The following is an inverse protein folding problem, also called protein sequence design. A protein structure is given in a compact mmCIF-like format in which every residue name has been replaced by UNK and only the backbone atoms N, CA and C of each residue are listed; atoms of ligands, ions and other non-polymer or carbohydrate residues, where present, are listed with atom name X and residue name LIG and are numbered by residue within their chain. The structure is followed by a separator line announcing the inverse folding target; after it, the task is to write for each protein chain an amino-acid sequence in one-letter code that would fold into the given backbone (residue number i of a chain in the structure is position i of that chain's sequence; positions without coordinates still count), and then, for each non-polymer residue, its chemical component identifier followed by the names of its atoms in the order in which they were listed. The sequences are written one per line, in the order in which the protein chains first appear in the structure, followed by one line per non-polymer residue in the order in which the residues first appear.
data_IF_947396741516
#
_entry.id   IF_947396741516
#
_cell.length_a   1.000
_cell.length_b   1.000
_cell.length_c   1.000
_cell.angle_alpha   90.00
_cell.angle_beta   90.00
_cell.angle_gamma   90.00
#
_symmetry.space_group_name_H-M   'P 1'
#
loop_
_entity.id
_entity.type
_entity.pdbx_description
1 polymer ?
#
# COMPACT_ATOMS: atom_id res chain seq x y z
N UNK A 1 -11.83 -10.10 12.01
CA UNK A 1 -11.70 -11.56 11.89
C UNK A 1 -12.74 -12.02 10.78
N UNK A 2 -12.12 -11.67 9.45
CA UNK A 2 -12.60 -12.18 8.59
C UNK A 2 -12.00 -11.61 7.05
N UNK A 3 -10.48 -12.38 7.25
CA UNK A 3 -9.77 -12.09 5.92
C UNK A 3 -9.43 -13.64 5.10
N UNK A 4 -10.61 -14.58 5.55
CA UNK A 4 -10.19 -15.90 4.96
C UNK A 4 -10.16 -15.98 3.54
N UNK A 5 -11.76 -15.66 3.08
CA UNK A 5 -11.92 -15.59 1.40
C UNK A 5 -10.65 -15.16 0.55
N UNK A 6 -9.95 -14.05 0.91
CA UNK A 6 -9.40 -13.31 -0.18
C UNK A 6 -7.89 -13.80 -0.53
N UNK A 7 -7.68 -14.16 0.70
CA UNK A 7 -6.09 -15.10 0.55
C UNK A 7 -6.03 -16.39 0.08
N UNK A 8 -7.19 -17.40 -0.05
CA UNK A 8 -7.59 -18.08 -0.85
C UNK A 8 -7.76 -18.30 -1.92
N UNK A 9 -8.36 -16.95 -2.85
CA UNK A 9 -8.32 -16.80 -4.10
C UNK A 9 -6.78 -16.04 -4.64
N UNK A 10 -6.11 -15.50 -3.74
CA UNK A 10 -4.56 -14.84 -4.17
C UNK A 10 -3.96 -16.40 -4.12
N UNK A 11 -3.86 -17.06 -3.95
CA UNK A 11 -2.86 -18.01 -3.92
C UNK A 11 -3.51 -18.96 -5.25
N UNK A 12 -4.94 -19.35 -5.18
CA UNK A 12 -4.88 -20.29 -6.09
C UNK A 12 -4.75 -19.24 -7.81
N UNK A 13 -4.23 -18.01 -8.00
CA UNK A 13 -4.56 -16.98 -8.87
C UNK A 13 -2.93 -16.81 -9.26
N UNK A 14 -1.91 -17.21 -7.91
CA UNK A 14 -0.45 -17.36 -8.20
C UNK A 14 -0.50 -18.54 -9.27
N UNK A 15 0.91 -17.52 -10.16
CA UNK A 15 1.22 -18.33 -11.58
C UNK A 15 2.20 -19.71 -11.04
N UNK A 16 2.78 -19.59 -9.60
CA UNK A 16 3.81 -20.40 -8.95
C UNK A 16 2.94 -21.32 -8.83
N UNK A 17 1.82 -21.62 -7.98
CA UNK A 17 0.52 -22.79 -7.27
C UNK A 17 0.44 -23.33 -8.81
N UNK A 18 -0.13 -22.49 -9.81
CA UNK A 18 -0.68 -23.25 -11.19
C UNK A 18 0.70 -23.91 -11.38
N UNK A 19 2.12 -23.91 -11.76
CA UNK A 19 3.12 -24.03 -12.18
C UNK A 19 3.26 -25.38 -10.89
N UNK A 20 2.97 -25.40 -9.84
CA UNK A 20 3.62 -26.62 -9.23
C UNK A 20 2.22 -27.70 -9.29
N UNK A 21 1.15 -27.00 -9.63
CA UNK A 21 -0.25 -28.05 -9.78
C UNK A 21 0.64 -29.10 -11.55
N UNK A 22 0.34 -28.28 -12.14
CA UNK A 22 0.93 -28.69 -13.70
C UNK A 22 2.31 -29.50 -12.97
N UNK A 23 3.12 -29.15 -12.59
CA UNK A 23 4.40 -30.11 -12.76
C UNK A 23 4.22 -31.34 -11.61
N UNK A 24 3.33 -31.46 -10.92
CA UNK A 24 2.96 -32.78 -9.77
C UNK A 24 1.61 -33.65 -10.61
N UNK A 25 1.04 -32.91 -11.63
CA UNK A 25 0.37 -33.79 -12.64
C UNK A 25 0.94 -33.89 -13.58
N UNK A 26 1.81 -33.65 -14.41
CA UNK A 26 3.22 -34.20 -15.19
C UNK A 26 3.80 -35.40 -15.06
N UNK A 27 4.52 -35.27 -13.48
CA UNK A 27 5.08 -36.52 -12.77
C UNK A 27 4.57 -37.62 -12.63
N UNK A 28 3.15 -37.26 -11.98
CA UNK A 28 2.49 -38.47 -11.50
C UNK A 28 1.86 -39.03 -13.11
N UNK A 29 1.21 -38.42 -14.18
CA UNK A 29 1.15 -38.96 -15.50
C UNK A 29 2.22 -39.36 -16.06
N UNK A 30 3.42 -39.03 -15.90
CA UNK A 30 4.60 -39.39 -16.78
C UNK A 30 5.10 -40.31 -15.61
N UNK A 31 4.83 -40.95 -14.60
CA UNK A 31 5.10 -42.37 -13.14
C UNK A 31 4.13 -43.51 -14.02
N UNK A 32 2.90 -42.86 -14.02
CA UNK A 32 1.58 -43.46 -14.14
C UNK A 32 1.79 -44.53 -15.99
N UNK A 33 2.46 -43.33 -16.88
CA UNK A 33 2.16 -43.57 -18.09
C UNK A 33 3.62 -44.74 -18.48
N UNK A 34 4.56 -44.80 -17.53
CA UNK A 34 6.09 -45.11 -17.96
C UNK A 34 6.38 -46.61 -16.80
N UNK A 35 5.58 -46.53 -15.86
CA UNK A 35 5.82 -47.57 -14.83
C UNK A 35 5.06 -48.44 -14.84
N UNK A 36 3.49 -48.18 -14.83
CA UNK A 36 2.41 -49.21 -14.79
C UNK A 36 2.15 -49.38 -13.38
N UNK A 37 2.23 -48.90 -12.30
CA UNK A 37 2.71 -49.48 -11.14
C UNK A 37 1.37 -50.11 -10.55
N UNK A 38 1.28 -51.19 -9.52
CA UNK A 38 0.45 -52.11 -9.23
C UNK A 38 -0.02 -51.04 -8.44
N UNK A 39 -1.30 -51.12 -8.10
CA UNK A 39 -2.39 -50.17 -7.63
C UNK A 39 -2.32 -49.55 -5.92
N UNK A 40 -1.37 -50.72 -5.21
CA UNK A 40 -1.38 -50.21 -3.89
C UNK A 40 -0.12 -48.78 -4.03
N UNK A 41 1.14 -49.05 -5.30
CA UNK A 41 1.72 -47.74 -5.17
C UNK A 41 1.59 -47.13 -6.01
N UNK A 42 0.61 -47.51 -7.30
CA UNK A 42 -0.26 -45.81 -7.81
C UNK A 42 -1.01 -44.78 -6.56
N UNK A 43 -1.94 -45.61 -6.04
CA UNK A 43 -2.40 -44.62 -4.75
C UNK A 43 -1.58 -44.04 -3.60
N UNK A 44 -0.29 -44.70 -3.11
CA UNK A 44 1.20 -43.94 -2.48
C UNK A 44 1.40 -43.06 -3.21
N UNK A 45 1.41 -42.68 -4.60
CA UNK A 45 1.80 -41.61 -5.56
C UNK A 45 0.81 -40.41 -5.13
N UNK A 46 0.00 -40.60 -5.94
CA UNK A 46 -1.25 -39.88 -5.66
C UNK A 46 -1.48 -39.28 -4.26
N UNK A 47 -1.31 -39.76 -2.87
CA UNK A 47 -1.24 -39.36 -2.13
C UNK A 47 -0.02 -38.30 -1.29
N UNK A 48 0.81 -38.88 -2.23
CA UNK A 48 2.13 -37.88 -2.16
C UNK A 48 1.62 -36.53 -2.59
N UNK A 49 1.40 -36.36 -3.77
CA UNK A 49 1.29 -35.55 -4.46
C UNK A 49 0.32 -34.80 -4.27
N UNK A 50 -0.79 -35.01 -3.39
CA UNK A 50 -1.66 -34.32 -2.77
C UNK A 50 -1.13 -33.80 -1.39
N UNK A 51 -0.11 -34.62 -0.54
CA UNK A 51 0.51 -34.08 0.55
C UNK A 51 1.46 -32.63 0.26
N UNK A 52 2.44 -33.24 -1.32
CA UNK A 52 2.83 -31.95 -1.54
C UNK A 52 2.10 -30.54 -1.75
N UNK A 53 1.17 -30.74 -2.47
CA UNK A 53 0.16 -29.90 -2.88
C UNK A 53 -0.46 -28.95 -1.46
N UNK A 54 -0.87 -29.96 -0.11
CA UNK A 54 -1.05 -29.29 0.55
C UNK A 54 0.07 -28.51 1.63
N UNK A 55 1.45 -29.05 1.43
CA UNK A 55 2.02 -28.27 2.12
C UNK A 55 2.72 -27.33 1.14
N UNK A 56 2.55 -26.61 0.09
CA UNK A 56 2.83 -25.77 -1.01
C UNK A 56 2.17 -24.64 -0.25
N UNK A 57 1.07 -23.95 0.24
CA UNK A 57 0.74 -23.21 0.50
C UNK A 57 1.67 -22.53 1.94
N UNK A 58 2.01 -23.60 2.44
CA UNK A 58 2.89 -22.95 3.71
C UNK A 58 4.12 -22.82 3.25
N UNK A 59 4.31 -23.33 2.48
CA UNK A 59 5.79 -23.15 1.76
C UNK A 59 5.79 -21.78 1.05
N UNK A 60 4.70 -21.48 0.50
CA UNK A 60 4.71 -20.27 -0.15
C UNK A 60 4.49 -19.11 0.49
N UNK A 61 3.82 -19.48 1.81
CA UNK A 61 3.64 -18.33 3.01
C UNK A 61 4.02 -17.60 3.35
N UNK A 62 5.70 -18.89 3.59
CA UNK A 62 6.70 -18.72 4.47
C UNK A 62 8.15 -18.01 3.60
N UNK A 63 7.53 -18.37 1.98
CA UNK A 63 8.66 -17.49 1.10
C UNK A 63 9.06 -16.06 1.41
N UNK A 64 10.06 -15.55 1.53
CA UNK A 64 10.56 -14.13 1.22
C UNK A 64 9.87 -13.38 -0.08
N UNK A 65 9.94 -14.39 -1.50
CA UNK A 65 9.26 -14.02 -2.89
C UNK A 65 7.93 -13.83 -2.68
N UNK A 66 7.18 -14.33 -1.47
CA UNK A 66 5.52 -13.93 -1.42
C UNK A 66 5.57 -12.83 -0.43
N UNK A 67 6.18 -12.37 0.60
CA UNK A 67 6.47 -11.30 1.33
C UNK A 67 6.79 -10.09 0.56
N UNK A 68 7.77 -10.27 -0.28
CA UNK A 68 8.14 -8.81 -1.07
C UNK A 68 7.08 -8.90 -1.84
N UNK A 69 6.39 -9.65 -2.82
CA UNK A 69 5.24 -9.71 -3.76
C UNK A 69 4.06 -9.13 -2.78
N UNK A 70 3.80 -9.50 -1.90
CA UNK A 70 2.61 -9.56 -1.09
C UNK A 70 3.14 -7.60 -0.62
N UNK A 71 4.05 -7.43 -0.39
CA UNK A 71 4.41 -6.04 0.05
C UNK A 71 4.28 -4.82 -0.90
N UNK A 72 4.68 -5.50 -2.27
CA UNK A 72 4.45 -4.79 -3.68
C UNK A 72 2.96 -4.59 -4.41
N UNK A 73 2.58 -5.53 -3.36
CA UNK A 73 1.08 -5.83 -4.08
C UNK A 73 0.49 -4.30 -2.98
N UNK A 74 -0.06 -3.43 -4.21
CA UNK A 74 -0.38 -1.78 -3.94
C UNK A 74 -1.39 -2.32 -2.58
N UNK A 75 -0.57 -1.58 -1.16
CA UNK A 75 -1.21 -1.87 0.00
C UNK A 75 -2.73 -1.37 -0.30
N UNK A 76 -3.55 -2.17 0.23
CA UNK A 76 -5.12 -1.66 0.49
C UNK A 76 -4.80 -0.36 1.16
N UNK A 77 -4.81 0.91 1.29
CA UNK A 77 -4.45 1.97 1.99
C UNK A 77 -4.95 1.47 3.36
N UNK A 78 -4.40 1.27 4.43
CA UNK A 78 -5.28 0.93 5.42
C UNK A 78 -5.22 2.28 6.36
N UNK A 79 -6.53 2.99 6.04
CA UNK A 79 -6.76 4.52 5.72
C UNK A 79 -7.51 3.75 7.24
N UNK A 80 -7.63 3.02 7.98
CA UNK A 80 -7.83 3.03 9.52
C UNK A 80 -6.97 3.13 10.03
N UNK A 81 -5.88 2.69 9.70
CA UNK A 81 -4.71 2.90 10.54
C UNK A 81 -3.69 4.50 10.47
N UNK A 82 -4.44 4.58 9.45
CA UNK A 82 -3.74 6.43 9.35
C UNK A 82 -4.75 6.97 10.08
N UNK A 83 -6.12 6.97 9.96
CA UNK A 83 -6.88 7.93 10.87
C UNK A 83 -6.88 7.39 12.09
N UNK A 84 -6.56 6.51 12.60
CA UNK A 84 -5.89 6.05 14.49
C UNK A 84 -4.19 6.65 14.66
N UNK A 85 -3.67 6.99 13.49
CA UNK A 85 -2.70 7.57 13.80
C UNK A 85 -2.78 9.22 14.11
N UNK A 86 -3.30 9.54 13.03
CA UNK A 86 -4.15 11.11 13.17
C UNK A 86 -4.81 11.34 14.14
N UNK A 87 -5.66 10.66 15.07
CA UNK A 87 -5.87 10.68 16.47
C UNK A 87 -4.35 11.37 17.95
N UNK A 88 -3.39 10.86 17.50
CA UNK A 88 -2.53 11.20 18.05
C UNK A 88 -1.77 12.11 17.85
N UNK A 89 -1.90 13.27 16.72
CA UNK A 89 -1.57 14.28 16.39
C UNK A 89 -1.91 15.22 16.55
N UNK A 90 -2.00 17.07 16.42
CA UNK A 90 -2.24 17.60 17.04
C UNK A 90 -3.94 17.75 16.64
N UNK A 91 -4.48 18.84 16.88
CA UNK A 91 -5.57 19.32 16.10
C UNK A 91 -5.85 19.59 14.62
N UNK A 92 -4.77 20.79 14.43
CA UNK A 92 -4.85 21.55 12.95
C UNK A 92 -4.28 20.41 11.98
N UNK A 93 -3.34 19.65 12.44
CA UNK A 93 -2.59 18.96 11.25
C UNK A 93 -3.46 18.05 10.90
N UNK A 94 -4.25 17.14 12.44
CA UNK A 94 -5.29 15.65 12.23
C UNK A 94 -6.22 16.29 11.29
N UNK A 95 -6.89 17.63 11.15
CA UNK A 95 -7.85 18.39 10.58
C UNK A 95 -7.44 18.18 8.65
N UNK A 96 -6.20 18.82 8.38
CA UNK A 96 -5.96 19.26 7.39
C UNK A 96 -5.11 17.65 6.45
N UNK A 97 -4.98 16.32 7.26
CA UNK A 97 -4.75 15.57 6.89
C UNK A 97 -5.67 14.57 6.46
N UNK A 98 -6.89 14.46 7.18
CA UNK A 98 -8.67 13.60 7.20
C UNK A 98 -8.64 14.21 6.01
N UNK A 99 -8.35 15.66 5.72
CA UNK A 99 -9.30 16.19 4.51
C UNK A 99 -8.65 15.54 3.10
N UNK A 100 -7.45 15.73 3.25
CA UNK A 100 -6.19 15.56 2.51
C UNK A 100 -6.76 13.67 2.01
N UNK A 101 -6.92 12.96 2.96
CA UNK A 101 -7.05 11.22 2.72
C UNK A 101 -8.28 11.44 2.36
N UNK A 102 -9.59 11.79 2.40
CA UNK A 102 -11.00 11.91 1.95
C UNK A 102 -10.49 12.25 0.38
N UNK A 103 -10.09 13.24 0.04
CA UNK A 103 -9.71 13.86 -1.15
C UNK A 103 -9.02 12.52 -2.29
N UNK A 104 -7.85 12.05 -1.37
CA UNK A 104 -6.86 11.24 -1.95
C UNK A 104 -8.14 9.87 -2.78
N UNK A 105 -8.81 9.45 -1.97
CA UNK A 105 -9.68 8.49 -2.21
C UNK A 105 -10.80 8.80 -3.17
N UNK A 106 -11.26 10.02 -2.76
CA UNK A 106 -12.06 10.48 -4.17
C UNK A 106 -12.17 10.40 -5.49
N UNK A 107 -10.87 10.95 -5.65
CA UNK A 107 -10.06 10.54 -6.90
C UNK A 107 -9.46 9.50 -7.54
N UNK A 108 -9.24 8.72 -6.50
CA UNK A 108 -8.45 7.66 -6.43
C UNK A 108 -10.22 6.55 -7.14
N UNK A 109 -10.99 6.96 -6.41
CA UNK A 109 -12.29 6.63 -7.24
C UNK A 109 -13.32 6.82 -8.17
N UNK A 110 -12.78 7.83 -8.36
CA UNK A 110 -13.08 8.69 -10.17
C UNK A 110 -12.05 8.08 -11.12
N UNK A 111 -11.04 7.93 -10.73
CA UNK A 111 -10.01 7.87 -11.94
C UNK A 111 -9.30 6.73 -11.62
N UNK A 112 -9.62 5.49 -12.09
CA UNK A 112 -8.80 4.26 -11.96
C UNK A 112 -7.11 4.31 -13.08
N UNK A 113 -6.85 4.79 -13.67
CA UNK A 113 -6.04 4.90 -14.88
C UNK A 113 -4.50 5.22 -14.09
N UNK A 114 -3.68 4.23 -14.21
CA UNK A 114 -2.83 3.56 -14.04
C UNK A 114 -1.44 4.32 -13.82
N UNK A 115 -1.58 5.12 -14.70
CA UNK A 115 -0.60 6.35 -14.79
C UNK A 115 -1.06 7.60 -13.02
N UNK A 116 -1.70 7.80 -12.82
CA UNK A 116 -2.35 8.51 -11.59
C UNK A 116 -2.11 7.74 -10.46
N UNK A 117 -2.70 6.63 -10.08
CA UNK A 117 -2.43 5.89 -9.46
C UNK A 117 -1.21 5.32 -8.50
N UNK A 118 0.08 5.23 -9.16
CA UNK A 118 1.21 5.49 -8.53
C UNK A 118 1.70 6.93 -7.58
N UNK A 119 1.34 7.67 -8.38
CA UNK A 119 1.76 9.26 -7.64
C UNK A 119 0.64 9.44 -6.28
N UNK A 120 -0.66 9.44 -6.63
CA UNK A 120 -1.51 9.08 -5.32
C UNK A 120 -1.10 8.30 -4.21
N UNK A 121 -0.55 6.79 -4.69
CA UNK A 121 -0.07 5.88 -3.46
C UNK A 121 1.22 6.55 -2.89
N UNK A 122 1.93 7.65 -3.51
CA UNK A 122 2.89 8.21 -2.83
C UNK A 122 2.49 8.91 -2.02
N UNK A 123 1.66 10.16 -2.12
CA UNK A 123 0.83 11.32 -1.32
C UNK A 123 0.67 10.35 -0.16
N UNK A 124 -0.06 9.37 -0.24
CA UNK A 124 -0.69 8.42 1.43
C UNK A 124 0.51 7.91 1.97
N UNK A 125 1.30 7.62 1.32
CA UNK A 125 2.82 6.89 2.00
C UNK A 125 3.40 8.42 2.50
N UNK A 126 3.44 9.57 1.80
CA UNK A 126 4.31 10.76 2.58
C UNK A 126 3.34 11.17 3.48
N UNK A 127 1.91 11.27 3.49
CA UNK A 127 0.67 11.48 4.68
C UNK A 127 0.75 10.64 6.17
N UNK A 128 1.52 9.44 5.75
CA UNK A 128 1.45 8.21 6.35
C UNK A 128 2.53 8.30 7.54
N UNK A 129 4.01 8.60 6.65
CA UNK A 129 5.07 8.82 7.17
C UNK A 129 5.09 10.43 8.33
N UNK A 130 4.71 11.20 7.55
CA UNK A 130 4.17 12.65 8.59
C UNK A 130 3.61 12.67 9.36
N UNK A 131 2.44 11.91 9.34
CA UNK A 131 1.90 12.06 10.58
C UNK A 131 2.28 11.05 11.65
N UNK A 132 3.22 9.79 10.97
CA UNK A 132 3.66 9.15 12.63
C UNK A 132 5.19 10.66 12.99
N UNK A 133 5.39 11.12 12.08
CA UNK A 133 6.97 12.14 12.80
C UNK A 133 6.16 12.93 13.54
N UNK A 134 5.12 13.76 12.73
CA UNK A 134 4.17 14.57 13.04
C UNK A 134 3.77 14.24 15.60
N UNK A 135 3.36 12.91 14.95
CA UNK A 135 2.94 12.44 16.33
C UNK A 135 3.94 12.05 17.05
N UNK A 136 4.99 11.74 16.90
CA UNK A 136 6.38 11.49 18.23
C UNK A 136 6.09 12.94 18.18
N UNK A 137 7.13 13.52 17.34
CA UNK A 137 6.99 15.28 17.36
C UNK A 137 6.12 15.96 18.89
N UNK A 138 5.16 15.66 18.48
CA UNK A 138 4.41 16.59 19.08
C UNK A 138 4.00 15.80 20.71
N UNK A 139 4.13 14.66 20.93
CA UNK A 139 4.01 13.62 21.93
C UNK A 139 5.51 14.60 22.85
N UNK A 140 6.80 14.23 22.01
CA UNK A 140 7.92 15.31 22.71
C UNK A 140 7.99 16.89 23.30
N UNK A 141 7.00 17.23 21.93
CA UNK A 141 7.06 18.41 23.09
C UNK A 141 5.82 18.69 23.88
N UNK A 142 5.54 17.69 24.66
CA UNK A 142 4.19 17.81 25.45
C UNK A 142 5.07 17.52 26.49
N UNK A 143 5.81 16.82 26.13
CA UNK A 143 6.66 16.25 28.23
C UNK A 143 8.00 16.10 28.59
N UNK A 144 8.54 17.01 27.38
CA UNK A 144 10.29 17.13 27.93
C UNK A 144 10.89 18.22 26.60
N UNK A 145 11.97 19.17 27.08
CA UNK A 145 12.58 20.14 25.88
C UNK A 145 13.01 21.37 27.06
N UNK A 146 13.80 22.20 27.01
CA UNK A 146 14.15 23.57 27.44
C UNK A 146 13.26 24.18 26.29
N UNK A 147 12.83 25.30 26.53
CA UNK A 147 12.49 26.52 26.31
C UNK A 147 12.88 26.59 24.63
N UNK A 148 14.31 26.87 24.12
CA UNK A 148 14.53 26.95 22.79
C UNK A 148 14.11 25.36 22.19
N UNK A 149 14.28 24.14 22.78
CA UNK A 149 14.50 22.66 22.54
C UNK A 149 12.46 22.84 22.17
N UNK A 150 11.61 22.78 22.68
CA UNK A 150 10.38 23.57 22.41
C UNK A 150 9.85 24.60 21.40
N UNK A 151 10.16 25.64 21.08
CA UNK A 151 10.27 26.47 20.32
C UNK A 151 10.66 25.77 18.97
N UNK A 152 11.88 25.40 18.75
CA UNK A 152 12.34 24.81 17.35
C UNK A 152 10.78 23.67 17.53
N UNK A 153 11.01 22.47 18.04
CA UNK A 153 9.57 21.48 17.63
C UNK A 153 8.12 22.13 17.66
N UNK A 154 8.01 23.18 18.18
CA UNK A 154 7.22 24.01 17.64
C UNK A 154 6.73 24.35 16.21
N UNK A 155 8.29 25.49 15.81
CA UNK A 155 7.91 25.49 14.30
C UNK A 155 8.16 24.22 13.64
N UNK A 156 8.82 22.95 13.73
CA UNK A 156 8.60 22.21 12.79
C UNK A 156 7.21 21.71 12.83
N UNK A 157 6.69 21.24 14.24
CA UNK A 157 5.31 20.99 13.91
C UNK A 157 4.28 21.76 13.64
N UNK A 158 4.68 23.30 13.61
CA UNK A 158 4.02 23.91 12.18
C UNK A 158 4.12 24.11 11.10
N UNK A 159 5.59 24.23 10.62
CA UNK A 159 6.01 23.42 9.20
C UNK A 159 4.89 22.41 8.71
N UNK A 160 5.24 21.27 9.64
CA UNK A 160 4.92 20.15 9.24
C UNK A 160 2.56 20.49 9.13
N UNK A 161 2.29 21.25 9.12
CA UNK A 161 0.83 21.77 9.18
C UNK A 161 0.56 22.18 7.99
N UNK A 162 1.83 23.47 7.75
CA UNK A 162 1.53 24.39 6.56
C UNK A 162 1.54 23.45 5.00
N UNK A 163 2.40 21.91 5.27
CA UNK A 163 2.84 21.60 4.04
C UNK A 163 1.67 20.38 4.11
N UNK A 164 1.40 20.54 5.22
CA UNK A 164 -0.48 19.17 4.84
C UNK A 164 -1.10 20.03 4.00
N UNK A 165 -1.23 21.60 4.68
CA UNK A 165 -2.53 22.57 4.24
C UNK A 165 -2.31 22.63 2.68
N UNK A 166 -0.91 23.12 2.81
CA UNK A 166 -0.43 23.24 0.98
C UNK A 166 -0.70 21.93 -0.14
N UNK A 167 -0.25 20.88 0.37
CA UNK A 167 -0.69 19.69 -0.02
C UNK A 167 -2.25 19.13 0.02
N UNK A 168 -3.25 20.05 1.04
CA UNK A 168 -4.46 19.64 0.86
C UNK A 168 -4.95 21.15 -0.44
N UNK A 169 -4.59 22.08 -0.14
CA UNK A 169 -4.69 23.14 -1.26
C UNK A 169 -4.60 22.62 -2.88
N UNK A 170 -3.87 22.11 -3.38
CA UNK A 170 -2.99 21.44 -4.43
C UNK A 170 -3.71 20.75 -4.89
N UNK A 171 -4.14 19.54 -4.20
CA UNK A 171 -5.20 18.70 -4.28
C UNK A 171 -6.39 19.03 -4.44
N UNK A 172 -6.86 20.01 -3.76
CA UNK A 172 -8.21 20.79 -4.07
C UNK A 172 -8.40 21.32 -5.49
N UNK A 173 -7.15 22.00 -6.03
CA UNK A 173 -6.94 22.35 -7.54
C UNK A 173 -7.11 21.12 -8.07
N UNK A 174 -6.16 20.25 -8.08
CA UNK A 174 -5.57 19.41 -9.11
C UNK A 174 -7.52 18.31 -8.96
N UNK A 175 -8.35 18.33 -7.89
CA UNK A 175 -9.38 17.22 -8.38
C UNK A 175 -10.46 18.55 -9.22
N UNK A 176 -10.59 19.67 -9.01
CA UNK A 176 -10.97 20.63 -9.43
C UNK A 176 -11.31 20.66 -11.17
N UNK A 177 -9.73 20.72 -11.11
CA UNK A 177 -9.23 20.61 -12.83
C UNK A 177 -9.45 19.63 -13.43
N UNK A 178 -9.59 18.19 -12.72
CA UNK A 178 -9.66 16.94 -13.03
C UNK A 178 -11.53 16.78 -13.43
N UNK A 179 -12.13 17.75 -13.24
CA UNK A 179 -13.57 17.32 -13.41
C UNK A 179 -13.75 18.35 -15.20
N UNK A 180 -12.45 19.00 -15.30
CA UNK A 180 -12.92 19.49 -16.70
C UNK A 180 -11.95 18.80 -18.09
N UNK A 181 -10.64 17.58 -17.55
CA UNK A 181 -10.07 16.96 -18.12
C UNK A 181 -10.92 16.53 -19.33
N UNK A 182 -12.38 15.42 -19.11
CA UNK A 182 -12.65 14.96 -20.05
C UNK A 182 -13.08 15.49 -21.35
N UNK A 183 -12.62 16.72 -21.42
CA UNK A 183 -12.41 17.88 -22.45
C UNK A 183 -11.22 17.64 -23.60
N UNK A 184 -10.17 17.64 -23.05
CA UNK A 184 -9.10 17.75 -23.13
C UNK A 184 -7.83 17.00 -23.50
N UNK A 185 -7.11 15.88 -23.92
CA UNK A 185 -6.51 14.59 -23.56
C UNK A 185 -5.17 15.11 -23.44
N UNK A 186 -4.74 16.33 -24.34
CA UNK A 186 -3.26 16.76 -23.56
C UNK A 186 -2.86 17.60 -22.10
N UNK A 187 -4.21 17.78 -21.53
CA UNK A 187 -4.06 18.57 -19.96
C UNK A 187 -3.34 16.76 -19.27
N UNK A 188 -3.65 15.78 -19.31
CA UNK A 188 -2.48 14.24 -18.78
C UNK A 188 -1.13 14.52 -18.73
N UNK A 189 -0.88 15.61 -18.92
CA UNK A 189 0.69 15.92 -18.66
C UNK A 189 0.90 16.63 -17.85
N UNK A 190 0.32 17.37 -17.65
CA UNK A 190 0.14 18.63 -16.64
C UNK A 190 -0.22 18.19 -15.18
N UNK A 191 -1.33 17.10 -15.74
CA UNK A 191 -1.77 16.88 -14.17
C UNK A 191 -0.51 15.53 -13.34
N UNK A 192 -0.19 15.16 -14.15
CA UNK A 192 0.90 13.90 -13.59
C UNK A 192 2.32 14.84 -12.99
N UNK A 193 2.38 15.82 -13.41
CA UNK A 193 3.18 17.25 -12.65
C UNK A 193 2.82 17.45 -11.42
N UNK A 194 1.72 18.26 -11.38
CA UNK A 194 0.65 18.32 -10.48
C UNK A 194 1.07 17.50 -9.06
N UNK A 195 0.64 16.40 -9.39
CA UNK A 195 0.44 14.83 -8.18
C UNK A 195 2.35 15.48 -7.83
N UNK A 196 3.27 15.56 -8.63
CA UNK A 196 4.44 15.27 -8.30
C UNK A 196 5.11 16.00 -7.76
N UNK A 197 4.62 17.14 -8.02
CA UNK A 197 4.77 18.54 -6.86
C UNK A 197 4.40 18.58 -5.61
N UNK A 198 3.18 18.01 -5.55
CA UNK A 198 2.63 17.77 -4.35
C UNK A 198 3.44 16.74 -3.13
N UNK A 199 3.62 15.40 -4.18
CA UNK A 199 4.63 14.50 -3.56
C UNK A 199 6.04 15.25 -3.23
N UNK A 200 6.71 15.87 -3.71
CA UNK A 200 8.26 16.05 -3.61
C UNK A 200 7.72 17.67 -2.48
N UNK A 201 6.87 18.31 -2.17
CA UNK A 201 6.56 18.93 -0.89
C UNK A 201 6.28 18.36 0.41
N UNK A 202 5.69 17.16 0.25
CA UNK A 202 5.82 16.37 1.42
C UNK A 202 7.08 15.54 1.72
N UNK A 203 7.79 15.15 0.42
CA UNK A 203 9.09 14.55 0.64
C UNK A 203 9.97 15.56 1.50
N UNK A 204 9.94 16.60 0.93
CA UNK A 204 10.82 17.65 1.44
C UNK A 204 10.82 17.76 2.86
N UNK A 205 9.61 17.93 3.16
CA UNK A 205 9.44 18.12 5.19
C UNK A 205 9.58 16.58 5.75
N UNK A 206 9.31 15.98 5.11
CA UNK A 206 9.53 14.42 5.57
C UNK A 206 11.76 14.22 6.24
N UNK A 207 11.96 15.05 5.09
CA UNK A 207 13.46 15.19 5.24
C UNK A 207 13.94 15.89 5.78
N UNK A 208 13.64 16.69 6.21
CA UNK A 208 13.65 17.90 7.28
C UNK A 208 13.46 17.62 9.12
N UNK A 209 12.59 16.71 8.92
CA UNK A 209 12.73 16.16 10.81
C UNK A 209 13.32 14.95 10.86
#
# INVERSE_FOLDING_TARGET
MTRRPEVIKIVLTYPFTLLAVLLVAVLEWGFISWFRPPFPIGAGMIGLGVLLLLVWPVLLLRSQAFRQRYQRLPYELDVKALEELLKSCSKPFRKSSLECLALLENVRQEFQSQTFQSELDRIFHNLFELSRNHSQLYARYQQFGTDRQQQTMQHLLQQQVSSVQNSLTSLKTFSGNLTLLEAHPEDHERMGSDLKAINQELQNVIQEV
#
